data_IF_810725698581
#
_entry.id   IF_810725698581
#
_cell.length_a   1.000
_cell.length_b   1.000
_cell.length_c   1.000
_cell.angle_alpha   90.00
_cell.angle_beta   90.00
_cell.angle_gamma   90.00
#
_symmetry.space_group_name_H-M   'P 1'
#
loop_
_entity.id
_entity.type
_entity.pdbx_description
1 polymer ?
#
# COMPACT_ATOMS: atom_id res chain seq x y z
N UNK A 1 22.58 -5.42 70.52
CA UNK A 1 23.59 -5.21 71.87
C UNK A 1 25.14 -5.48 71.65
N UNK A 2 25.84 -5.42 72.60
CA UNK A 2 27.58 -5.43 72.37
C UNK A 2 28.08 -5.17 70.53
N UNK A 3 29.08 -4.29 70.52
CA UNK A 3 30.03 -3.79 70.09
C UNK A 3 31.22 -4.80 69.53
N UNK A 4 32.33 -4.56 68.60
CA UNK A 4 33.54 -4.12 69.21
C UNK A 4 34.06 -3.46 68.26
N UNK A 5 34.68 -2.08 68.46
CA UNK A 5 36.02 -1.81 69.01
C UNK A 5 37.59 -1.79 67.70
N UNK A 6 37.81 -0.64 67.88
CA UNK A 6 39.23 -0.11 67.94
C UNK A 6 40.24 -1.09 67.31
N UNK A 7 41.67 -0.66 66.28
CA UNK A 7 42.17 0.61 66.42
C UNK A 7 43.61 0.44 65.98
N UNK A 8 44.65 1.22 66.12
CA UNK A 8 44.87 2.65 66.46
C UNK A 8 45.91 3.32 65.45
N UNK A 9 46.41 4.40 65.32
CA UNK A 9 47.24 5.50 64.97
C UNK A 9 48.00 5.37 63.23
N UNK A 10 48.58 6.25 62.85
CA UNK A 10 49.47 7.46 63.23
C UNK A 10 49.22 8.83 62.70
N UNK A 11 49.81 9.83 63.38
CA UNK A 11 49.92 11.10 63.26
C UNK A 11 51.67 11.09 62.64
N UNK A 12 52.05 12.51 62.26
CA UNK A 12 51.56 13.52 61.25
C UNK A 12 52.70 14.02 60.36
N UNK A 13 52.48 15.00 59.74
CA UNK A 13 53.29 16.50 59.54
C UNK A 13 53.88 16.47 58.03
N UNK A 14 53.59 17.62 57.86
CA UNK A 14 54.51 18.56 56.43
C UNK A 14 56.20 18.28 56.00
N UNK A 15 56.26 17.98 54.55
CA UNK A 15 57.20 18.71 53.73
C UNK A 15 56.77 18.62 52.29
N UNK A 16 56.29 19.51 51.65
CA UNK A 16 56.38 19.35 50.34
C UNK A 16 55.92 20.75 49.92
N UNK A 17 56.60 21.84 50.65
CA UNK A 17 56.74 23.40 49.11
C UNK A 17 57.59 23.16 48.07
N UNK A 18 57.27 24.28 47.39
CA UNK A 18 58.15 24.11 45.63
C UNK A 18 58.91 23.05 45.24
N UNK A 19 57.61 22.85 44.60
CA UNK A 19 57.58 22.14 43.28
C UNK A 19 56.53 22.39 42.91
N UNK A 20 55.34 23.17 42.91
CA UNK A 20 54.00 23.29 42.43
C UNK A 20 54.25 24.82 41.38
N UNK A 21 55.10 25.14 41.15
CA UNK A 21 55.37 26.93 40.50
C UNK A 21 55.97 26.83 39.39
N UNK A 22 56.38 25.27 38.69
CA UNK A 22 56.88 25.46 37.16
C UNK A 22 56.42 24.66 36.51
N UNK A 23 55.32 24.34 36.85
CA UNK A 23 54.40 23.12 35.97
C UNK A 23 53.43 24.60 35.26
N UNK A 24 52.98 25.41 36.11
CA UNK A 24 51.51 26.71 35.86
C UNK A 24 52.38 27.23 34.82
N UNK A 25 53.55 27.68 34.67
CA UNK A 25 54.13 28.96 33.84
C UNK A 25 54.00 28.28 32.15
N UNK A 26 54.35 27.38 32.02
CA UNK A 26 54.24 26.16 30.85
C UNK A 26 52.45 26.55 30.25
N UNK A 27 51.91 25.92 31.09
CA UNK A 27 50.53 25.53 30.22
C UNK A 27 49.71 26.66 30.27
N UNK A 28 50.38 27.69 31.15
CA UNK A 28 49.06 29.40 30.82
C UNK A 28 49.98 29.54 29.27
N UNK A 29 50.68 29.45 28.88
CA UNK A 29 51.31 30.04 27.74
C UNK A 29 50.71 29.63 26.07
N UNK A 30 49.86 28.39 26.44
CA UNK A 30 49.60 27.52 25.42
C UNK A 30 48.16 28.37 25.10
N UNK A 31 47.29 28.94 26.06
CA UNK A 31 46.22 29.21 25.92
C UNK A 31 46.29 30.87 25.62
N UNK A 32 47.49 31.30 25.74
CA UNK A 32 47.17 33.06 25.32
C UNK A 32 47.78 32.97 23.80
N UNK A 33 48.51 32.04 23.08
CA UNK A 33 48.21 32.29 21.27
C UNK A 33 47.27 32.31 20.55
N UNK A 34 46.96 32.64 20.00
CA UNK A 34 45.99 33.44 18.50
C UNK A 34 45.31 32.11 18.15
N UNK A 35 43.98 32.02 17.33
CA UNK A 35 43.49 30.90 17.05
C UNK A 35 44.07 30.12 15.32
N UNK A 36 44.73 31.29 15.12
CA UNK A 36 45.33 31.12 13.71
C UNK A 36 47.26 30.41 14.17
N UNK A 37 47.55 31.04 15.34
CA UNK A 37 49.28 30.29 15.77
C UNK A 37 48.77 28.75 15.99
N UNK A 38 47.50 28.45 16.44
CA UNK A 38 47.35 27.24 17.01
C UNK A 38 47.40 26.16 16.15
N UNK A 39 46.84 26.52 15.21
CA UNK A 39 46.94 25.88 13.31
C UNK A 39 48.75 25.58 13.04
N UNK A 40 49.53 26.50 13.71
CA UNK A 40 51.17 25.75 13.18
C UNK A 40 51.49 25.06 14.03
N UNK A 41 51.63 24.26 15.40
CA UNK A 41 52.05 23.85 16.14
C UNK A 41 51.79 21.93 16.18
N UNK A 42 51.42 21.27 14.81
CA UNK A 42 51.33 19.69 14.75
C UNK A 42 51.28 19.83 13.33
N UNK A 43 51.80 20.20 12.30
CA UNK A 43 52.01 20.30 10.50
C UNK A 43 53.52 19.96 10.81
N UNK A 44 52.86 17.55 10.64
CA UNK A 44 53.87 16.81 10.83
C UNK A 44 53.73 16.56 9.37
N UNK A 45 54.75 17.05 8.50
CA UNK A 45 54.94 16.64 7.20
C UNK A 45 54.51 14.94 6.71
N UNK A 46 54.07 14.86 6.38
CA UNK A 46 53.85 13.62 5.87
C UNK A 46 53.00 13.69 4.38
N UNK A 47 53.51 12.51 3.55
CA UNK A 47 53.15 12.83 2.08
C UNK A 47 52.35 11.76 1.50
N UNK A 48 51.39 12.19 0.94
CA UNK A 48 50.37 11.52 0.15
C UNK A 48 51.03 11.32 -1.50
N UNK A 49 51.44 10.15 -1.89
CA UNK A 49 51.90 9.72 -3.18
C UNK A 49 50.76 9.39 -4.42
N UNK A 50 50.33 9.63 -5.45
CA UNK A 50 48.70 8.91 -6.11
C UNK A 50 49.87 8.60 -7.41
N UNK A 51 49.84 7.60 -7.97
CA UNK A 51 50.26 6.93 -9.03
C UNK A 51 49.75 6.61 -9.43
N UNK A 52 49.50 6.78 -11.21
CA UNK A 52 48.43 6.70 -12.23
C UNK A 52 49.51 6.36 -13.14
N UNK A 53 48.94 4.66 -13.44
CA UNK A 53 49.80 3.91 -14.62
C UNK A 53 48.81 3.08 -15.68
N UNK A 54 48.75 3.08 -16.88
CA UNK A 54 48.21 2.01 -17.45
C UNK A 54 48.55 0.57 -17.21
N UNK A 55 47.07 0.15 -17.21
CA UNK A 55 47.42 -1.35 -16.70
C UNK A 55 47.73 -2.85 -17.32
N UNK A 56 48.12 -2.24 -18.52
CA UNK A 56 48.64 -3.52 -19.93
C UNK A 56 50.07 -2.61 -19.91
N UNK A 57 50.39 -1.35 -20.10
CA UNK A 57 52.04 -1.46 -20.19
C UNK A 57 52.40 -1.10 -19.20
N UNK A 58 52.12 -0.84 -18.23
CA UNK A 58 52.21 -0.08 -16.72
C UNK A 58 53.09 1.36 -16.90
N UNK A 59 52.99 1.54 -18.23
CA UNK A 59 53.35 2.98 -18.10
C UNK A 59 52.54 4.31 -17.70
N UNK A 60 53.62 4.84 -17.15
CA UNK A 60 53.01 6.42 -16.49
C UNK A 60 52.12 7.44 -16.57
N UNK A 61 50.57 7.40 -16.89
CA UNK A 61 49.92 8.30 -17.34
C UNK A 61 50.29 9.92 -16.58
N UNK A 62 50.70 10.42 -17.58
CA UNK A 62 50.81 11.60 -17.34
C UNK A 62 49.85 13.03 -17.97
N UNK A 63 49.31 13.93 -17.08
CA UNK A 63 48.11 14.66 -17.05
C UNK A 63 46.95 14.68 -16.75
N UNK A 64 46.89 13.34 -15.96
CA UNK A 64 45.76 12.87 -15.52
C UNK A 64 45.57 13.65 -14.18
N UNK A 65 43.89 14.28 -14.37
CA UNK A 65 43.58 15.00 -13.27
C UNK A 65 43.21 14.19 -11.52
N UNK A 66 43.78 14.53 -10.89
CA UNK A 66 44.20 13.94 -9.44
C UNK A 66 42.72 14.55 -8.48
N UNK A 67 41.85 14.45 -8.08
CA UNK A 67 40.93 15.11 -7.50
C UNK A 67 40.86 14.87 -5.89
N UNK A 68 41.06 15.64 -5.10
CA UNK A 68 41.11 14.88 -3.59
C UNK A 68 39.72 15.81 -3.09
N UNK A 69 38.85 14.98 -2.15
CA UNK A 69 38.23 15.27 -1.29
C UNK A 69 37.73 15.10 -0.04
N UNK A 70 37.00 16.20 1.06
CA UNK A 70 36.72 15.19 2.05
C UNK A 70 35.93 14.12 2.24
N UNK A 71 35.51 13.48 4.08
CA UNK A 71 34.60 12.65 3.83
C UNK A 71 33.25 12.87 3.48
N UNK A 72 32.78 13.90 3.78
CA UNK A 72 31.86 14.60 3.66
C UNK A 72 31.53 15.07 2.05
N UNK A 73 32.44 14.95 1.38
CA UNK A 73 32.67 15.05 -0.22
C UNK A 73 32.66 16.54 -0.82
N UNK A 74 33.68 17.41 0.27
CA UNK A 74 33.78 19.12 -0.14
C UNK A 74 35.61 18.86 -1.05
N UNK A 75 35.95 19.45 -2.12
CA UNK A 75 37.07 19.25 -2.87
C UNK A 75 37.81 19.95 -2.09
N UNK A 76 38.89 19.39 -1.55
CA UNK A 76 39.95 19.62 -0.92
C UNK A 76 41.14 20.21 -1.88
N UNK A 77 41.08 19.43 -3.20
CA UNK A 77 42.75 19.75 -4.16
C UNK A 77 42.60 19.38 -5.43
N UNK A 78 43.25 19.67 -6.48
CA UNK A 78 43.08 19.61 -7.86
C UNK A 78 44.21 19.31 -8.19
N UNK A 79 45.12 18.64 -8.92
CA UNK A 79 45.77 18.85 -9.83
C UNK A 79 46.60 18.01 -11.23
N UNK A 80 47.66 18.03 -11.54
CA UNK A 80 47.68 17.07 -12.77
C UNK A 80 49.21 15.93 -12.37
N UNK A 81 48.83 14.94 -12.72
CA UNK A 81 50.26 13.69 -12.44
C UNK A 81 51.04 14.53 -13.76
N UNK A 82 52.45 14.28 -12.92
CA UNK A 82 53.35 14.34 -13.51
C UNK A 82 54.71 13.14 -13.19
N UNK A 83 55.12 12.61 -14.53
CA UNK A 83 55.44 11.44 -14.87
C UNK A 83 54.77 10.09 -14.16
N UNK A 84 53.45 10.26 -14.32
CA UNK A 84 52.23 9.64 -13.98
C UNK A 84 52.22 9.96 -12.38
N UNK A 85 52.86 10.74 -11.61
CA UNK A 85 52.94 10.88 -10.25
C UNK A 85 51.95 12.17 -9.69
N UNK A 86 51.86 12.15 -8.76
CA UNK A 86 51.31 13.64 -8.19
C UNK A 86 51.57 13.16 -6.43
N UNK A 87 52.35 14.42 -5.83
CA UNK A 87 52.57 14.10 -4.93
C UNK A 87 51.84 15.25 -3.88
N UNK A 88 51.19 15.43 -2.47
CA UNK A 88 50.13 16.24 -1.68
C UNK A 88 50.56 15.95 -0.41
N UNK A 89 51.02 17.02 0.21
CA UNK A 89 51.62 16.75 1.61
C UNK A 89 50.27 18.27 2.38
N UNK A 90 50.43 18.01 3.96
CA UNK A 90 49.36 18.87 4.47
C UNK A 90 47.87 18.04 4.45
N UNK A 91 47.40 16.96 3.90
CA UNK A 91 45.89 16.29 4.07
C UNK A 91 45.64 16.41 5.92
N UNK A 92 44.20 16.45 5.31
CA UNK A 92 43.11 15.60 6.75
C UNK A 92 43.95 14.58 7.11
N UNK A 93 43.84 14.18 8.51
CA UNK A 93 43.17 12.53 8.29
C UNK A 93 42.51 11.67 7.58
N UNK A 94 41.33 11.82 7.19
CA UNK A 94 40.85 10.89 6.02
C UNK A 94 40.25 11.71 5.15
N UNK A 95 40.25 11.26 3.67
CA UNK A 95 40.20 11.55 2.60
C UNK A 95 39.58 11.43 2.05
N UNK A 96 38.73 11.47 0.49
CA UNK A 96 38.40 10.45 -0.49
C UNK A 96 39.64 10.89 -1.99
N UNK A 97 40.10 10.24 -2.82
CA UNK A 97 40.70 10.27 -3.97
C UNK A 97 39.83 9.81 -5.45
N UNK A 98 40.07 11.08 -6.29
CA UNK A 98 39.18 10.14 -8.03
C UNK A 98 40.21 10.94 -9.23
N UNK A 99 40.19 10.13 -9.72
CA UNK A 99 41.24 10.74 -11.44
C UNK A 99 40.12 11.02 -12.42
N UNK A 100 40.40 11.81 -13.11
CA UNK A 100 39.35 12.50 -13.99
C UNK A 100 38.78 10.82 -15.08
N UNK A 101 39.63 10.32 -15.76
CA UNK A 101 38.76 9.43 -16.34
C UNK A 101 38.74 7.95 -15.52
N UNK A 102 38.28 8.32 -14.45
CA UNK A 102 37.12 6.97 -13.62
C UNK A 102 36.82 7.96 -12.53
N UNK A 103 35.36 8.02 -13.39
CA UNK A 103 34.42 9.20 -12.81
C UNK A 103 34.02 8.71 -11.72
N UNK A 104 33.32 7.57 -11.28
CA UNK A 104 32.69 7.11 -10.56
C UNK A 104 33.70 6.55 -9.46
N UNK A 105 35.17 6.06 -9.31
CA UNK A 105 36.01 5.67 -8.72
C UNK A 105 36.51 6.11 -7.52
N UNK A 106 35.86 6.72 -5.81
CA UNK A 106 36.45 7.22 -5.17
C UNK A 106 37.23 6.33 -3.96
N UNK A 107 38.39 5.95 -4.30
CA UNK A 107 38.92 5.71 -3.26
C UNK A 107 39.17 6.56 -1.60
N UNK A 108 38.70 5.44 -0.45
CA UNK A 108 38.80 6.38 0.54
C UNK A 108 40.38 6.15 1.58
N UNK A 109 40.62 7.47 2.08
CA UNK A 109 42.07 6.68 2.37
C UNK A 109 42.58 8.16 3.40
N UNK A 110 42.39 7.32 4.91
CA UNK A 110 42.82 7.38 6.19
C UNK A 110 44.51 7.34 6.42
N UNK A 111 45.30 7.95 7.13
CA UNK A 111 46.73 8.31 7.17
C UNK A 111 46.84 8.50 8.80
N UNK A 112 47.86 7.69 9.00
CA UNK A 112 48.30 8.01 10.34
C UNK A 112 49.28 9.59 10.76
N UNK A 113 49.70 10.15 11.56
CA UNK A 113 50.27 11.32 11.71
C UNK A 113 52.05 10.67 12.01
N UNK A 114 52.41 11.46 10.95
CA UNK A 114 53.85 11.13 10.19
C UNK A 114 53.89 9.98 9.15
N UNK A 115 52.76 9.10 8.65
CA UNK A 115 53.19 7.83 7.70
C UNK A 115 52.93 8.81 6.13
N UNK A 116 54.06 8.25 5.38
CA UNK A 116 53.94 8.73 3.83
C UNK A 116 53.49 7.12 3.47
N UNK A 117 51.51 7.43 2.08
CA UNK A 117 51.24 6.93 1.92
C UNK A 117 51.52 6.54 0.29
N UNK A 118 51.26 5.41 -0.43
CA UNK A 118 51.33 5.54 -1.82
C UNK A 118 49.77 4.73 -2.13
N UNK A 119 48.96 5.60 -3.07
CA UNK A 119 48.09 5.00 -3.63
C UNK A 119 48.41 4.85 -4.74
N UNK A 120 48.26 3.62 -5.71
CA UNK A 120 48.06 3.30 -7.21
C UNK A 120 46.86 3.08 -8.03
N UNK A 121 46.81 4.29 -8.76
CA UNK A 121 45.35 3.88 -9.39
C UNK A 121 45.61 3.39 -10.61
N UNK A 122 45.26 2.58 -11.74
CA UNK A 122 45.53 1.47 -12.26
C UNK A 122 44.24 1.98 -13.47
N UNK A 123 44.42 2.47 -15.28
CA UNK A 123 43.75 2.38 -15.85
C UNK A 123 43.65 1.56 -16.84
N UNK A 124 42.74 0.92 -17.34
CA UNK A 124 42.47 0.08 -18.02
C UNK A 124 41.91 0.74 -19.82
N UNK A 125 43.05 1.47 -20.80
CA UNK A 125 42.27 1.72 -21.72
C UNK A 125 40.86 0.77 -22.54
N UNK A 126 39.51 1.46 -22.36
CA UNK A 126 38.96 0.75 -23.07
C UNK A 126 39.30 0.24 -24.38
N UNK A 127 38.61 -0.93 -24.78
CA UNK A 127 39.43 -1.44 -25.98
C UNK A 127 38.85 -0.47 -27.25
N UNK A 128 39.99 -0.77 -28.32
CA UNK A 128 39.42 0.35 -29.57
C UNK A 128 38.17 0.47 -30.18
N UNK A 129 37.46 1.56 -29.42
CA UNK A 129 36.38 1.79 -29.23
C UNK A 129 35.37 1.28 -30.60
N UNK A 130 34.94 0.04 -30.29
CA UNK A 130 33.91 -0.86 -31.11
C UNK A 130 33.09 0.41 -32.43
N UNK A 131 33.49 -0.07 -34.00
CA UNK A 131 33.22 0.86 -34.94
C UNK A 131 31.63 0.88 -34.91
N UNK A 132 30.92 1.73 -34.98
CA UNK A 132 29.41 2.46 -34.61
C UNK A 132 28.63 2.45 -36.12
N UNK A 133 27.65 0.93 -36.27
CA UNK A 133 27.04 0.98 -37.14
C UNK A 133 25.44 1.58 -36.58
N UNK A 134 25.00 1.64 -36.27
CA UNK A 134 24.12 2.23 -35.13
C UNK A 134 23.60 2.79 -33.91
N UNK A 135 22.97 4.09 -33.38
CA UNK A 135 23.13 4.39 -32.67
C UNK A 135 21.72 4.93 -32.51
N UNK A 136 21.17 4.92 -30.96
CA UNK A 136 19.82 5.45 -30.86
C UNK A 136 19.60 5.71 -29.57
N UNK A 137 19.34 6.78 -28.94
CA UNK A 137 18.87 7.32 -27.53
C UNK A 137 17.44 7.35 -27.61
N UNK A 138 17.26 7.38 -26.02
CA UNK A 138 15.53 7.14 -25.47
C UNK A 138 14.72 6.09 -26.24
N UNK A 139 14.94 4.86 -26.52
CA UNK A 139 14.71 3.67 -27.21
C UNK A 139 12.62 3.14 -26.24
N UNK A 140 12.82 3.76 -24.99
CA UNK A 140 11.79 4.03 -24.52
C UNK A 140 11.29 2.11 -23.63
N UNK A 141 9.73 2.10 -23.58
CA UNK A 141 9.52 0.99 -22.57
C UNK A 141 8.96 -0.26 -24.25
N UNK A 142 9.55 -1.51 -23.76
CA UNK A 142 9.62 -2.64 -24.59
C UNK A 142 8.88 -4.01 -23.52
N UNK A 143 8.57 -4.87 -24.06
CA UNK A 143 7.55 -5.77 -23.80
C UNK A 143 5.97 -5.86 -22.83
N UNK A 144 5.65 -6.57 -22.99
CA UNK A 144 4.23 -6.86 -22.42
C UNK A 144 3.62 -7.27 -21.04
N UNK A 145 2.37 -7.37 -20.88
CA UNK A 145 2.24 -8.44 -19.78
C UNK A 145 1.10 -9.04 -19.66
N UNK A 146 1.07 -10.29 -19.62
CA UNK A 146 -0.57 -11.02 -20.08
C UNK A 146 -1.50 -10.44 -18.66
N UNK A 147 -1.35 -9.69 -18.28
CA UNK A 147 -2.25 -9.38 -17.07
C UNK A 147 -2.20 -10.42 -15.47
N UNK A 148 -1.43 -10.31 -15.50
CA UNK A 148 -1.00 -12.09 -14.49
C UNK A 148 -0.78 -10.92 -13.05
N UNK A 149 -1.03 -12.35 -12.50
CA UNK A 149 -1.35 -12.08 -10.57
C UNK A 149 -0.03 -12.58 -10.24
N UNK A 150 0.14 -11.12 -9.58
CA UNK A 150 1.16 -10.62 -9.16
C UNK A 150 1.10 -10.91 -7.71
N UNK A 151 0.27 -11.63 -7.21
CA UNK A 151 0.35 -12.15 -5.60
C UNK A 151 -1.22 -12.18 -5.78
N UNK A 152 -1.85 -12.73 -4.29
CA UNK A 152 -2.59 -13.39 -3.92
C UNK A 152 -2.71 -13.23 -2.45
N UNK A 153 -3.43 -12.30 -1.94
CA UNK A 153 -3.61 -12.48 -0.51
C UNK A 153 -5.04 -13.43 0.01
N UNK A 154 -5.05 -14.34 0.91
CA UNK A 154 -6.06 -15.43 1.82
C UNK A 154 -6.41 -14.15 2.67
N UNK A 155 -7.93 -14.37 3.27
CA UNK A 155 -8.09 -13.62 4.48
C UNK A 155 -9.18 -15.13 5.06
N UNK A 156 -9.17 -15.43 6.65
CA UNK A 156 -10.08 -16.15 6.92
C UNK A 156 -11.78 -16.16 6.44
N UNK A 157 -12.69 -16.86 6.70
CA UNK A 157 -13.87 -17.01 6.55
C UNK A 157 -14.51 -16.07 7.52
N UNK A 158 -15.82 -15.54 7.08
CA UNK A 158 -16.10 -14.35 7.74
C UNK A 158 -17.89 -14.39 7.92
N UNK A 159 -18.07 -14.01 9.36
CA UNK A 159 -19.80 -14.00 9.46
C UNK A 159 -19.98 -12.55 9.69
N UNK A 160 -20.69 -11.95 9.33
CA UNK A 160 -21.33 -10.67 9.53
C UNK A 160 -23.20 -10.86 9.81
N UNK A 161 -23.43 -10.45 11.08
CA UNK A 161 -24.98 -10.48 11.07
C UNK A 161 -25.66 -9.26 12.03
N UNK A 162 -26.46 -9.19 11.72
CA UNK A 162 -28.20 -8.01 12.52
C UNK A 162 -29.26 -8.81 12.49
N UNK A 163 -28.88 -10.11 13.72
CA UNK A 163 -30.27 -10.90 14.15
C UNK A 163 -31.29 -10.42 14.17
N UNK A 164 -32.43 -10.77 13.76
CA UNK A 164 -33.69 -10.32 14.37
C UNK A 164 -34.19 -10.40 15.67
N UNK A 165 -34.66 -8.99 16.39
CA UNK A 165 -34.97 -9.22 17.98
C UNK A 165 -36.49 -8.86 17.50
N UNK A 166 -37.02 -9.19 18.92
CA UNK A 166 -38.67 -8.51 18.78
C UNK A 166 -38.50 -8.06 20.64
N UNK A 167 -39.41 -6.54 19.73
CA UNK A 167 -40.06 -6.21 21.26
C UNK A 167 -41.41 -6.92 21.70
N UNK A 168 -42.01 -6.50 22.52
CA UNK A 168 -43.30 -6.71 22.90
C UNK A 168 -43.95 -6.16 23.79
N UNK A 169 -44.90 -5.22 23.57
CA UNK A 169 -45.24 -4.26 24.41
C UNK A 169 -47.29 -4.69 24.49
N UNK A 170 -47.40 -5.27 26.37
CA UNK A 170 -48.56 -5.47 26.42
C UNK A 170 -49.07 -4.92 27.33
N UNK A 171 -50.71 -4.44 26.53
CA UNK A 171 -51.41 -3.60 27.42
C UNK A 171 -52.47 -4.00 28.22
N UNK A 172 -53.35 -3.46 29.01
CA UNK A 172 -54.65 -3.83 30.10
C UNK A 172 -55.73 -4.23 28.93
N UNK A 173 -56.83 -4.93 29.09
CA UNK A 173 -57.64 -5.41 28.46
C UNK A 173 -58.65 -3.80 27.99
N UNK A 174 -59.62 -3.58 27.11
CA UNK A 174 -60.11 -2.17 26.96
C UNK A 174 -61.57 -2.37 26.52
N UNK A 175 -62.42 -1.95 26.42
CA UNK A 175 -63.64 -2.19 26.13
C UNK A 175 -64.14 -0.71 25.72
N UNK A 176 -64.99 -1.07 23.83
CA UNK A 176 -65.35 0.02 23.16
C UNK A 176 -66.89 -0.48 23.54
N UNK A 177 -67.72 0.99 23.58
CA UNK A 177 -68.81 1.38 23.00
C UNK A 177 -68.88 1.80 21.33
N UNK A 178 -69.99 1.52 20.43
CA UNK A 178 -70.68 2.16 19.43
C UNK A 178 -72.06 2.46 19.38
N UNK A 179 -72.30 3.65 18.99
CA UNK A 179 -74.30 3.54 18.69
C UNK A 179 -74.34 4.42 17.12
N UNK A 180 -75.57 4.73 16.69
CA UNK A 180 -75.82 5.59 15.66
C UNK A 180 -75.02 6.63 15.12
N UNK A 181 -74.33 7.47 16.33
CA UNK A 181 -74.21 8.78 16.70
C UNK A 181 -72.70 8.75 17.04
N UNK A 182 -72.14 7.56 17.63
CA UNK A 182 -70.86 7.78 18.07
C UNK A 182 -69.92 6.11 18.38
N UNK A 183 -68.84 6.49 17.78
CA UNK A 183 -68.07 5.15 18.26
C UNK A 183 -66.78 5.43 18.99
N UNK A 184 -66.99 4.98 19.99
CA UNK A 184 -65.18 5.12 20.94
C UNK A 184 -64.00 4.49 19.81
N UNK A 185 -62.58 4.48 20.41
CA UNK A 185 -61.58 4.42 19.43
C UNK A 185 -60.84 4.40 20.59
N UNK A 186 -59.50 3.27 20.65
CA UNK A 186 -58.73 3.09 21.79
C UNK A 186 -57.57 3.47 21.24
N UNK A 187 -56.50 4.26 21.31
CA UNK A 187 -55.43 4.84 20.63
C UNK A 187 -54.55 4.07 21.12
N UNK A 188 -53.02 3.51 20.99
CA UNK A 188 -52.28 2.65 21.49
C UNK A 188 -51.29 3.19 20.38
N UNK A 189 -49.85 4.09 21.19
CA UNK A 189 -48.57 4.27 20.60
C UNK A 189 -47.65 3.22 20.50
N UNK A 190 -46.78 2.47 19.74
CA UNK A 190 -45.92 2.09 19.87
C UNK A 190 -44.46 3.39 19.44
N UNK A 191 -44.01 4.08 20.83
CA UNK A 191 -43.01 4.98 20.90
C UNK A 191 -41.41 4.27 20.53
N UNK A 192 -40.67 5.05 20.31
CA UNK A 192 -39.06 4.60 20.01
C UNK A 192 -38.92 3.85 19.01
N UNK A 193 -39.35 3.79 17.79
CA UNK A 193 -39.56 3.21 16.49
C UNK A 193 -38.08 4.01 15.87
N UNK A 194 -37.22 2.88 15.96
CA UNK A 194 -35.98 3.41 14.82
C UNK A 194 -36.12 3.02 13.59
N UNK A 195 -36.57 3.60 12.54
CA UNK A 195 -36.61 3.18 11.16
C UNK A 195 -35.39 3.01 10.90
N UNK A 196 -34.58 2.88 10.81
CA UNK A 196 -33.65 2.15 10.37
C UNK A 196 -33.36 0.62 10.45
N UNK A 197 -33.31 0.22 11.90
CA UNK A 197 -33.32 -0.70 12.15
C UNK A 197 -34.33 -1.64 12.13
N UNK A 198 -35.72 -1.11 12.48
CA UNK A 198 -36.91 -1.73 12.71
C UNK A 198 -37.25 -2.45 10.99
N UNK A 199 -37.77 -3.39 11.26
CA UNK A 199 -38.13 -4.37 10.23
C UNK A 199 -39.49 -4.14 9.67
N UNK A 200 -40.65 -3.94 10.88
CA UNK A 200 -41.67 -3.96 11.13
C UNK A 200 -42.32 -3.55 12.64
N UNK A 201 -43.41 -3.22 12.82
CA UNK A 201 -44.29 -3.05 13.87
C UNK A 201 -45.86 -3.39 14.06
N UNK A 202 -45.64 -4.69 13.95
CA UNK A 202 -47.44 -5.40 14.38
C UNK A 202 -48.43 -5.24 15.50
N UNK A 203 -49.29 -4.81 15.45
CA UNK A 203 -50.22 -4.84 16.72
C UNK A 203 -51.30 -5.45 16.59
N UNK A 204 -51.61 -6.28 17.87
CA UNK A 204 -52.69 -7.46 17.88
C UNK A 204 -53.49 -7.67 19.15
N UNK A 205 -54.68 -8.00 18.93
CA UNK A 205 -55.19 -8.30 20.42
C UNK A 205 -56.29 -9.78 19.94
N UNK A 206 -57.34 -10.17 21.06
CA UNK A 206 -58.36 -11.04 20.98
C UNK A 206 -60.08 -10.22 21.47
N UNK A 207 -60.42 -10.60 20.85
CA UNK A 207 -62.05 -10.15 21.07
C UNK A 207 -62.99 -11.19 22.07
N UNK A 208 -62.52 -10.91 23.18
CA UNK A 208 -62.73 -11.36 23.99
C UNK A 208 -64.81 -11.88 24.14
N UNK A 209 -65.26 -10.46 24.05
CA UNK A 209 -67.49 -10.34 23.96
C UNK A 209 -67.35 -9.64 22.87
N UNK A 210 -68.33 -9.51 22.21
CA UNK A 210 -69.07 -8.35 21.75
C UNK A 210 -70.67 -8.85 21.60
N UNK A 211 -71.20 -7.30 21.76
CA UNK A 211 -72.50 -7.08 22.13
C UNK A 211 -73.08 -6.46 20.34
N UNK A 212 -74.16 -7.02 19.46
CA UNK A 212 -74.33 -6.56 18.17
C UNK A 212 -73.55 -7.40 17.55
N UNK A 213 -73.17 -6.82 16.19
CA UNK A 213 -72.85 -7.21 15.26
C UNK A 213 -71.78 -6.18 14.43
N UNK A 214 -70.91 -5.36 15.46
CA UNK A 214 -69.86 -4.47 15.50
C UNK A 214 -69.04 -4.91 14.45
N UNK A 215 -68.71 -3.92 13.17
CA UNK A 215 -67.23 -3.84 12.31
C UNK A 215 -66.01 -3.06 13.26
N UNK A 216 -65.35 -4.43 13.16
CA UNK A 216 -64.14 -3.69 14.01
C UNK A 216 -62.78 -3.14 13.06
N UNK A 217 -62.51 -2.24 13.15
CA UNK A 217 -61.22 -1.41 12.26
C UNK A 217 -60.00 -0.83 12.74
N UNK A 218 -58.64 -0.96 12.44
CA UNK A 218 -58.04 -0.81 13.10
C UNK A 218 -57.16 0.13 12.15
N UNK A 219 -56.32 1.41 12.85
CA UNK A 219 -55.93 2.10 12.01
C UNK A 219 -54.44 2.02 12.41
N UNK A 220 -53.24 2.53 11.45
CA UNK A 220 -52.42 2.96 11.89
C UNK A 220 -51.99 4.10 11.08
N UNK A 221 -51.34 5.32 12.15
CA UNK A 221 -51.03 6.60 11.54
C UNK A 221 -52.50 6.96 10.50
N UNK A 222 -53.42 6.89 10.54
CA UNK A 222 -54.66 7.38 9.96
C UNK A 222 -55.01 6.52 9.33
N UNK A 223 -53.60 5.64 8.41
CA UNK A 223 -54.36 4.74 7.33
C UNK A 223 -54.98 3.08 7.96
N UNK A 224 -56.19 3.09 7.25
CA UNK A 224 -57.00 1.93 7.57
C UNK A 224 -56.26 0.49 7.21
N UNK A 225 -55.97 -0.54 7.99
CA UNK A 225 -55.11 -1.94 8.21
C UNK A 225 -55.85 -2.99 7.96
N UNK A 226 -57.24 -2.79 8.74
CA UNK A 226 -57.73 -3.85 8.92
C UNK A 226 -59.51 -3.03 9.22
N UNK A 227 -60.45 -3.62 8.69
CA UNK A 227 -61.96 -3.63 8.82
C UNK A 227 -62.94 -4.82 8.46
N UNK A 228 -62.74 -5.71 9.43
CA UNK A 228 -64.18 -6.66 9.32
C UNK A 228 -65.01 -7.40 10.46
N UNK A 229 -65.70 -7.91 10.36
CA UNK A 229 -66.66 -8.15 11.08
C UNK A 229 -66.07 -9.85 12.16
N UNK A 230 -65.46 -9.16 13.34
CA UNK A 230 -64.99 -10.53 13.89
C UNK A 230 -65.16 -11.04 14.90
N UNK A 231 -65.36 -12.46 14.72
CA UNK A 231 -66.18 -13.70 15.76
C UNK A 231 -65.77 -13.35 17.20
N UNK A 232 -66.81 -13.60 18.14
CA UNK A 232 -65.98 -13.97 19.68
C UNK A 232 -65.24 -14.51 19.62
N UNK A 233 -63.95 -14.36 20.36
CA UNK A 233 -62.46 -15.09 20.45
C UNK A 233 -61.96 -15.65 19.27
N UNK A 234 -62.47 -14.59 18.66
CA UNK A 234 -60.91 -14.10 17.26
C UNK A 234 -59.94 -13.32 17.48
N UNK A 235 -58.78 -13.59 16.83
CA UNK A 235 -57.56 -12.77 16.86
C UNK A 235 -57.59 -11.91 15.43
N UNK A 236 -57.60 -10.78 15.56
CA UNK A 236 -57.02 -9.62 15.08
C UNK A 236 -55.24 -9.10 15.31
N UNK A 237 -54.87 -9.43 14.27
CA UNK A 237 -53.28 -8.66 13.98
C UNK A 237 -53.04 -8.14 12.45
N UNK A 238 -52.88 -6.71 13.19
CA UNK A 238 -51.91 -6.06 11.47
C UNK A 238 -50.66 -5.76 11.90
N UNK A 239 -50.01 -5.41 10.60
CA UNK A 239 -48.79 -4.76 10.81
C UNK A 239 -48.51 -3.86 9.73
N UNK A 240 -47.56 -3.05 10.23
CA UNK A 240 -47.21 -1.84 9.54
C UNK A 240 -45.68 -2.46 9.14
N UNK A 241 -45.32 -2.57 7.61
CA UNK A 241 -44.05 -2.85 6.94
C UNK A 241 -43.16 -1.38 6.98
N UNK A 242 -42.03 -2.00 6.72
CA UNK A 242 -40.64 -0.91 6.33
C UNK A 242 -41.36 0.39 6.15
N UNK A 243 -41.54 0.12 4.75
CA UNK A 243 -41.89 0.88 4.11
C UNK A 243 -43.80 2.66 4.59
N UNK A 244 -44.15 1.94 5.95
CA UNK A 244 -45.17 2.78 6.28
C UNK A 244 -44.65 3.11 7.82
N UNK A 245 -42.93 3.03 8.46
CA UNK A 245 -42.60 3.19 9.42
C UNK A 245 -42.65 4.49 10.05
N UNK A 246 -42.48 5.52 10.91
CA UNK A 246 -42.40 6.63 11.29
C UNK A 246 -41.87 6.33 12.95
N UNK A 247 -41.16 7.34 13.34
CA UNK A 247 -40.74 7.45 15.05
C UNK A 247 -41.89 6.91 15.94
N UNK A 248 -42.58 7.14 15.90
CA UNK A 248 -43.93 6.53 16.75
C UNK A 248 -45.59 6.31 16.12
N UNK A 249 -45.72 4.94 15.64
CA UNK A 249 -46.77 4.63 15.14
C UNK A 249 -48.07 4.77 16.45
N UNK A 250 -48.76 5.13 15.90
CA UNK A 250 -50.33 5.23 16.54
C UNK A 250 -51.37 4.72 16.00
N UNK A 251 -51.69 3.51 16.78
CA UNK A 251 -52.75 2.45 16.39
C UNK A 251 -53.84 2.79 16.96
N UNK A 252 -54.59 2.48 16.00
CA UNK A 252 -56.63 3.27 16.26
C UNK A 252 -57.46 2.33 16.27
N UNK A 253 -58.09 1.50 17.40
CA UNK A 253 -58.64 0.80 16.90
C UNK A 253 -60.40 1.28 17.38
N UNK A 254 -61.09 0.93 16.82
CA UNK A 254 -62.97 0.65 16.97
C UNK A 254 -63.85 0.13 16.54
N UNK A 255 -64.82 -0.05 17.57
CA UNK A 255 -65.94 -0.77 17.38
C UNK A 255 -66.87 -0.15 16.78
N UNK A 256 -66.97 0.14 15.63
CA UNK A 256 -67.89 0.77 13.75
C UNK A 256 -69.57 0.23 14.66
N UNK A 257 -70.26 0.48 14.82
CA UNK A 257 -71.61 0.21 14.69
C UNK A 257 -72.10 0.00 13.33
N UNK A 258 -72.62 -1.31 13.12
CA UNK A 258 -73.18 -2.02 11.91
C UNK A 258 -75.12 -1.28 12.44
N UNK A 259 -75.47 -0.66 10.86
CA UNK A 259 -76.22 -0.43 10.66
C UNK A 259 -78.01 -0.60 11.30
N UNK A 260 -77.80 -2.03 11.30
CA UNK A 260 -79.29 -2.97 11.41
C UNK A 260 -79.93 -2.72 12.94
N UNK A 261 -78.76 -2.41 13.94
CA UNK A 261 -79.98 -2.49 15.36
C UNK A 261 -79.88 -1.31 16.20
N UNK A 262 -80.28 -0.03 15.46
CA UNK A 262 -80.17 1.90 15.45
C UNK A 262 -80.52 1.61 17.17
N UNK A 263 -81.59 1.20 17.49
CA UNK A 263 -81.82 1.13 18.95
C UNK A 263 -80.88 1.26 19.96
N UNK A 264 -79.89 -0.08 19.72
CA UNK A 264 -78.92 -0.90 20.86
C UNK A 264 -77.66 -0.41 20.28
N UNK A 265 -76.58 0.34 21.76
CA UNK A 265 -75.79 0.23 21.79
C UNK A 265 -74.74 -1.21 22.42
N UNK A 266 -73.61 -0.69 20.83
CA UNK A 266 -72.82 -2.73 20.74
C UNK A 266 -71.71 -2.25 21.02
N UNK A 267 -71.24 -3.35 21.25
CA UNK A 267 -70.06 -3.05 22.33
C UNK A 267 -68.49 -4.13 21.59
N UNK A 268 -67.37 -4.29 22.34
CA UNK A 268 -65.93 -4.48 21.88
C UNK A 268 -65.68 -4.98 22.90
N UNK A 269 -65.28 -6.30 23.64
CA UNK A 269 -64.28 -6.21 24.75
C UNK A 269 -63.07 -6.78 23.98
N UNK A 270 -61.79 -6.30 24.19
CA UNK A 270 -61.01 -6.58 23.43
C UNK A 270 -59.72 -7.06 24.94
N UNK A 271 -58.93 -7.68 24.00
CA UNK A 271 -57.88 -8.67 25.53
C UNK A 271 -56.58 -9.11 24.81
N UNK A 272 -55.34 -9.65 25.37
CA UNK A 272 -54.37 -9.87 25.19
C UNK A 272 -53.94 -8.61 24.34
N UNK A 273 -54.26 -7.22 24.34
CA UNK A 273 -53.59 -6.27 23.50
C UNK A 273 -52.24 -6.12 23.66
N UNK A 274 -51.08 -6.46 22.41
CA UNK A 274 -49.77 -5.75 22.18
C UNK A 274 -49.39 -5.37 21.11
N UNK A 275 -48.29 -4.21 21.27
CA UNK A 275 -47.50 -4.49 20.23
C UNK A 275 -46.15 -5.08 20.00
N UNK A 276 -45.91 -5.76 19.12
CA UNK A 276 -44.86 -6.11 18.39
C UNK A 276 -43.46 -5.23 17.77
N UNK A 277 -42.77 -5.15 17.93
CA UNK A 277 -41.52 -4.26 16.94
C UNK A 277 -40.61 -5.62 16.59
N UNK A 278 -40.52 -5.37 15.36
CA UNK A 278 -39.51 -6.68 14.87
C UNK A 278 -37.73 -5.82 14.37
N UNK A 279 -36.87 -5.73 14.99
CA UNK A 279 -35.93 -5.14 14.40
C UNK A 279 -34.62 -5.76 14.73
N UNK A 280 -33.57 -5.33 14.12
CA UNK A 280 -32.33 -5.66 13.75
C UNK A 280 -31.19 -5.02 14.55
N UNK A 281 -30.67 -6.41 15.34
CA UNK A 281 -29.99 -6.20 16.49
C UNK A 281 -28.61 -6.47 15.94
N UNK A 282 -27.73 -5.89 16.55
CA UNK A 282 -26.37 -5.88 15.74
C UNK A 282 -25.71 -6.80 16.61
N UNK A 283 -25.09 -8.10 16.08
CA UNK A 283 -24.32 -9.32 17.08
C UNK A 283 -22.92 -9.27 16.21
N UNK A 284 -22.44 -8.88 15.06
CA UNK A 284 -21.18 -8.60 14.77
C UNK A 284 -21.50 -8.16 12.86
N UNK A 285 -21.35 -6.55 13.16
CA UNK A 285 -21.66 -5.42 12.30
C UNK A 285 -20.18 -5.38 11.06
N UNK A 286 -19.30 -5.76 11.84
CA UNK A 286 -17.80 -5.31 11.41
C UNK A 286 -16.86 -6.62 11.37
N UNK A 287 -15.87 -6.43 10.34
CA UNK A 287 -15.10 -7.12 10.31
C UNK A 287 -13.87 -6.80 9.74
N UNK A 288 -12.63 -6.42 10.53
CA UNK A 288 -11.14 -5.85 10.18
C UNK A 288 -10.24 -7.25 10.08
N UNK A 289 -9.20 -6.98 8.76
CA UNK A 289 -8.05 -7.69 8.60
C UNK A 289 -6.80 -6.44 8.30
N UNK A 290 -5.83 -6.75 9.18
CA UNK A 290 -4.76 -6.36 9.02
C UNK A 290 -3.51 -6.74 7.99
N UNK A 291 -3.06 -6.27 6.53
CA UNK A 291 -2.02 -7.10 6.00
C UNK A 291 -0.58 -6.06 5.22
N UNK A 292 0.12 -6.50 5.21
CA UNK A 292 1.30 -5.79 4.51
C UNK A 292 1.81 -5.96 3.56
N UNK A 293 1.84 -5.10 2.39
CA UNK A 293 2.15 -5.51 1.02
C UNK A 293 3.69 -5.53 0.41
N UNK A 294 4.80 -5.88 -0.50
CA UNK A 294 5.78 -5.52 -1.15
C UNK A 294 5.93 -4.29 -1.86
N UNK A 295 6.92 -3.82 -2.43
CA UNK A 295 7.00 -3.02 -3.17
C UNK A 295 5.88 -3.25 -4.40
N UNK A 296 6.40 -4.26 -5.55
CA UNK A 296 5.25 -5.24 -6.15
C UNK A 296 3.90 -4.97 -6.08
N UNK A 297 3.41 -5.14 -4.89
CA UNK A 297 2.29 -5.27 -4.50
C UNK A 297 1.44 -3.85 -4.50
N UNK A 298 2.31 -2.69 -4.07
CA UNK A 298 2.02 -1.17 -4.45
C UNK A 298 2.10 -0.96 -5.65
N UNK A 299 3.15 -1.20 -6.35
CA UNK A 299 2.97 -0.73 -7.70
C UNK A 299 2.19 -1.47 -9.01
N UNK A 300 1.04 -2.64 -8.38
CA UNK A 300 -0.45 -3.11 -8.95
C UNK A 300 -0.82 -1.91 -9.87
N UNK A 301 -1.65 -2.05 -10.91
CA UNK A 301 -2.44 -1.04 -11.49
C UNK A 301 -3.44 -1.60 -10.89
N UNK A 302 -3.92 -2.51 -11.34
CA UNK A 302 -5.06 -3.56 -10.74
C UNK A 302 -5.30 -4.20 -9.57
N UNK A 303 -5.81 -4.06 -8.23
CA UNK A 303 -6.37 -4.66 -7.30
C UNK A 303 -7.97 -5.55 -7.16
N UNK A 304 -7.83 -6.73 -7.06
CA UNK A 304 -9.24 -6.88 -7.07
C UNK A 304 -9.95 -7.98 -5.42
N UNK A 305 -10.84 -7.17 -5.08
CA UNK A 305 -11.17 -8.57 -4.03
C UNK A 305 -12.49 -9.50 -4.69
N UNK A 306 -12.29 -10.74 -4.31
CA UNK A 306 -13.16 -11.76 -4.66
C UNK A 306 -13.90 -12.07 -3.26
N UNK A 307 -14.92 -12.86 -3.19
CA UNK A 307 -15.23 -13.56 -2.22
C UNK A 307 -16.48 -14.37 -2.83
N UNK A 308 -17.30 -15.67 -1.62
CA UNK A 308 -18.42 -16.49 -2.00
C UNK A 308 -19.28 -15.96 -0.97
N UNK A 309 -20.80 -15.69 -1.30
CA UNK A 309 -21.47 -15.30 0.09
C UNK A 309 -22.51 -16.97 0.34
N UNK A 310 -22.38 -17.77 0.93
CA UNK A 310 -22.64 -19.13 1.34
C UNK A 310 -24.40 -18.72 1.34
N UNK A 311 -24.72 -18.12 1.49
CA UNK A 311 -26.52 -18.01 1.95
C UNK A 311 -26.75 -16.53 1.57
N UNK A 312 -28.31 -16.01 1.36
CA UNK A 312 -29.07 -15.24 0.93
C UNK A 312 -29.13 -13.89 1.68
N UNK A 313 -28.16 -13.13 2.20
CA UNK A 313 -27.46 -12.09 2.57
C UNK A 313 -28.52 -10.88 2.61
N UNK A 314 -29.93 -10.90 3.13
CA UNK A 314 -30.96 -9.66 2.86
C UNK A 314 -30.47 -8.64 3.82
N UNK A 315 -29.76 -7.85 2.75
CA UNK A 315 -29.28 -6.63 3.43
C UNK A 315 -27.93 -6.28 2.69
N UNK A 316 -27.09 -7.59 2.06
CA UNK A 316 -26.12 -7.36 1.55
C UNK A 316 -24.83 -6.33 2.61
N UNK A 317 -23.65 -6.16 1.96
CA UNK A 317 -22.48 -6.31 2.60
C UNK A 317 -21.85 -4.96 1.98
N UNK A 318 -20.95 -4.02 2.67
CA UNK A 318 -19.63 -3.24 2.16
C UNK A 318 -18.08 -3.99 2.49
N UNK A 319 -17.43 -3.76 2.07
CA UNK A 319 -16.30 -4.06 1.80
C UNK A 319 -15.10 -2.62 1.44
N UNK A 320 -14.24 -2.23 2.48
CA UNK A 320 -13.42 -0.94 2.01
C UNK A 320 -11.84 -1.44 2.36
N UNK A 321 -11.00 -0.81 1.77
CA UNK A 321 -9.28 -0.88 2.23
C UNK A 321 -8.86 0.86 2.25
N UNK A 322 -8.10 0.50 3.56
CA UNK A 322 -7.30 1.76 3.73
C UNK A 322 -8.93 2.92 3.65
N UNK A 323 -10.19 2.74 3.99
CA UNK A 323 -11.09 3.35 4.18
C UNK A 323 -11.92 3.84 3.20
N UNK A 324 -11.19 3.51 1.78
CA UNK A 324 -11.58 3.33 0.22
C UNK A 324 -12.48 2.12 -0.02
N UNK A 325 -14.05 3.13 0.05
CA UNK A 325 -14.70 1.89 -0.64
C UNK A 325 -14.75 0.99 -1.68
N UNK A 326 -14.99 -0.31 -1.92
CA UNK A 326 -14.73 -1.25 -3.20
C UNK A 326 -15.60 -1.85 -3.64
N UNK A 327 -16.39 -2.12 -2.76
CA UNK A 327 -17.62 -2.86 -2.87
C UNK A 327 -18.78 -2.21 -1.94
N UNK A 328 -20.09 -2.41 -2.45
CA UNK A 328 -21.18 -2.20 -2.07
C UNK A 328 -22.25 -2.99 -2.57
N UNK A 329 -22.76 -3.92 -2.12
CA UNK A 329 -24.33 -4.84 -1.95
C UNK A 329 -25.44 -4.34 -1.30
N UNK A 330 -26.68 -4.63 -1.74
CA UNK A 330 -27.66 -4.53 -1.15
C UNK A 330 -28.60 -5.79 -0.88
N UNK A 331 -28.03 -6.31 -1.30
CA UNK A 331 -27.76 -8.13 -1.57
C UNK A 331 -26.45 -8.84 -1.76
N UNK A 332 -26.90 -10.24 -1.31
CA UNK A 332 -25.87 -11.16 -1.93
C UNK A 332 -26.94 -12.73 -1.67
N UNK A 333 -27.04 -13.19 -3.19
CA UNK A 333 -27.28 -14.46 -3.48
C UNK A 333 -26.72 -15.56 -3.58
N UNK A 334 -25.46 -16.39 -2.81
CA UNK A 334 -25.01 -17.05 -2.77
C UNK A 334 -23.99 -17.38 -3.59
N UNK A 335 -23.66 -16.55 -4.88
CA UNK A 335 -22.66 -16.31 -5.59
C UNK A 335 -21.38 -15.92 -5.42
N UNK A 336 -20.36 -16.02 -6.34
CA UNK A 336 -18.79 -15.43 -6.41
C UNK A 336 -19.01 -14.02 -6.77
N UNK A 337 -18.91 -12.99 -5.88
CA UNK A 337 -18.97 -11.82 -6.01
C UNK A 337 -17.17 -11.48 -6.81
N UNK A 338 -16.86 -10.56 -7.35
CA UNK A 338 -16.20 -9.65 -7.49
C UNK A 338 -16.11 -8.21 -7.66
N UNK A 339 -14.18 -7.27 -7.20
CA UNK A 339 -14.69 -6.06 -7.38
C UNK A 339 -13.09 -5.56 -7.47
N UNK A 340 -12.82 -4.40 -8.68
CA UNK A 340 -11.47 -4.33 -8.72
C UNK A 340 -11.54 -3.19 -9.27
N UNK A 341 -10.49 -1.96 -8.41
CA UNK A 341 -9.93 -0.66 -8.36
C UNK A 341 -8.82 -0.49 -8.85
N UNK A 342 -8.31 0.62 -8.95
CA UNK A 342 -6.46 1.03 -9.21
C UNK A 342 -5.98 0.77 -8.21
N UNK A 343 -4.82 -0.25 -7.87
CA UNK A 343 -3.98 0.03 -6.07
C UNK A 343 -3.45 1.43 -5.65
N UNK A 344 -3.34 2.09 -6.84
CA UNK A 344 -2.85 3.68 -6.28
C UNK A 344 -3.87 4.07 -5.78
N UNK A 345 -5.22 4.01 -5.74
CA UNK A 345 -6.54 4.58 -5.40
C UNK A 345 -6.91 3.86 -3.78
N UNK A 346 -5.93 3.05 -3.32
CA UNK A 346 -6.18 2.37 -2.27
C UNK A 346 -5.02 2.90 -0.92
N UNK A 347 -4.14 3.68 -1.61
CA UNK A 347 -2.93 4.46 -0.36
C UNK A 347 -2.04 3.09 0.18
N UNK A 348 -2.09 2.12 -0.53
CA UNK A 348 -1.11 1.18 -0.16
C UNK A 348 0.03 1.39 0.69
N UNK A 349 0.33 0.57 1.60
CA UNK A 349 1.28 0.73 2.41
C UNK A 349 2.39 -0.68 2.91
N UNK A 350 3.83 -0.32 3.07
CA UNK A 350 4.29 -1.54 3.84
C UNK A 350 3.90 -2.44 4.40
N UNK A 351 3.18 -1.89 5.89
CA UNK A 351 2.44 -2.50 7.01
C UNK A 351 1.78 -1.35 7.23
N UNK A 352 0.59 -1.70 7.63
CA UNK A 352 -0.78 -0.91 8.57
C UNK A 352 -1.89 -1.18 7.20
N UNK A 353 -2.06 -1.98 6.18
CA UNK A 353 -3.08 -1.76 5.46
C UNK A 353 -3.95 -2.62 6.18
N UNK A 354 -5.89 -2.26 5.55
CA UNK A 354 -7.10 -2.66 6.59
C UNK A 354 -7.79 -2.90 5.71
N UNK A 355 -8.26 -4.34 5.35
CA UNK A 355 -9.57 -4.59 4.58
C UNK A 355 -10.72 -4.77 5.37
N UNK A 356 -11.73 -3.90 5.45
CA UNK A 356 -13.03 -3.82 6.83
C UNK A 356 -14.18 -4.46 5.56
N UNK A 357 -14.63 -5.58 6.08
CA UNK A 357 -16.16 -5.68 5.66
C UNK A 357 -17.00 -5.05 6.50
N UNK A 358 -18.05 -4.45 6.00
CA UNK A 358 -19.20 -4.26 7.14
C UNK A 358 -20.62 -4.77 6.66
N UNK A 359 -21.47 -5.48 7.42
CA UNK A 359 -22.67 -5.80 7.20
C UNK A 359 -23.73 -4.57 7.07
N UNK A 360 -24.34 -3.90 6.26
CA UNK A 360 -25.52 -3.33 6.18
C UNK A 360 -26.59 -3.80 7.31
N UNK A 361 -27.59 -3.06 8.11
CA UNK A 361 -28.57 -3.16 8.51
C UNK A 361 -29.41 -3.86 8.17
N UNK A 362 -30.22 -5.42 8.70
CA UNK A 362 -30.71 -6.82 8.27
C UNK A 362 -29.86 -8.01 7.57
N UNK A 363 -28.49 -7.80 7.43
CA UNK A 363 -27.97 -8.47 6.94
C UNK A 363 -27.29 -9.51 8.01
N UNK A 364 -27.57 -10.59 7.47
CA UNK A 364 -26.97 -12.09 8.22
C UNK A 364 -26.02 -12.59 6.86
N UNK A 365 -24.52 -12.46 6.78
CA UNK A 365 -23.77 -12.84 5.22
C UNK A 365 -22.44 -14.03 6.12
N UNK A 366 -22.75 -14.81 5.41
CA UNK A 366 -21.24 -15.61 5.41
C UNK A 366 -20.91 -15.71 4.58
N UNK A 367 -19.12 -15.18 4.61
CA UNK A 367 -18.24 -14.84 3.55
C UNK A 367 -17.21 -15.92 3.41
N UNK A 368 -16.85 -16.61 2.55
CA UNK A 368 -15.94 -17.55 1.93
C UNK A 368 -14.97 -17.25 0.97
N UNK A 369 -13.66 -17.41 1.05
CA UNK A 369 -12.66 -17.81 -0.15
C UNK A 369 -12.25 -16.31 -0.07
N UNK A 370 -12.72 -15.43 0.86
CA UNK A 370 -12.30 -14.15 0.89
C UNK A 370 -10.51 -13.73 0.05
N UNK A 371 -10.35 -13.33 -0.93
CA UNK A 371 -9.22 -13.19 -1.19
C UNK A 371 -8.50 -11.60 -2.18
N UNK A 372 -8.10 -11.27 -2.05
CA UNK A 372 -7.42 -10.06 -2.61
C UNK A 372 -6.38 -10.43 -3.85
N UNK A 373 -6.41 -10.53 -5.50
CA UNK A 373 -5.49 -10.33 -6.29
C UNK A 373 -4.79 -9.32 -6.64
N UNK A 374 -3.69 -9.38 -6.79
CA UNK A 374 -3.12 -8.12 -7.47
C UNK A 374 -2.69 -8.47 -8.94
N UNK A 375 -2.96 -7.01 -9.67
CA UNK A 375 -2.75 -7.25 -11.12
C UNK A 375 -1.70 -6.42 -11.92
N UNK A 376 -1.04 -7.08 -12.93
CA UNK A 376 -0.54 -6.37 -13.72
C UNK A 376 -1.60 -5.72 -15.01
N UNK A 377 -1.64 -4.95 -15.63
CA UNK A 377 -2.42 -4.45 -16.81
C UNK A 377 -1.96 -5.17 -17.94
N UNK A 378 -2.67 -5.70 -18.87
CA UNK A 378 -2.63 -6.12 -20.37
C UNK A 378 -1.80 -5.08 -21.20
N UNK A 379 -0.87 -4.89 -21.16
CA UNK A 379 0.01 -3.85 -21.99
C UNK A 379 0.58 -4.99 -23.06
N UNK A 380 -0.01 -4.33 -24.48
CA UNK A 380 0.31 -5.13 -25.81
C UNK A 380 2.15 -5.04 -25.27
N UNK A 381 2.17 -6.00 -26.09
CA UNK A 381 3.93 -6.67 -26.41
C UNK A 381 4.65 -5.42 -27.19
N UNK A 382 4.94 -4.39 -26.60
CA UNK A 382 5.89 -3.07 -27.37
C UNK A 382 6.86 -3.64 -27.82
N UNK A 383 7.06 -3.71 -29.64
CA UNK A 383 8.39 -3.86 -30.08
C UNK A 383 8.36 -2.79 -30.87
N UNK A 384 10.09 -2.69 -30.89
CA UNK A 384 10.95 -1.24 -31.47
C UNK A 384 12.07 -1.94 -32.88
N UNK A 385 11.87 -1.33 -34.14
CA UNK A 385 12.35 -1.67 -35.02
C UNK A 385 13.10 -0.68 -35.47
N UNK A 386 14.73 -1.13 -35.87
CA UNK A 386 15.46 -0.01 -36.26
C UNK A 386 16.39 -0.75 -37.66
N UNK A 387 16.62 -0.11 -38.59
CA UNK A 387 17.26 -0.45 -40.15
C UNK A 387 19.02 0.40 -39.59
N UNK A 388 19.92 -0.71 -39.70
CA UNK A 388 20.99 -0.70 -39.90
C UNK A 388 21.59 -0.94 -41.10
N UNK A 389 23.07 -0.85 -41.38
CA UNK A 389 23.17 -0.58 -42.96
C UNK A 389 24.89 -1.36 -42.45
N UNK A 390 25.74 -1.96 -42.67
CA UNK A 390 27.13 -2.66 -42.42
C UNK A 390 27.21 -2.80 -44.07
N UNK A 391 28.63 -2.13 -44.85
CA UNK A 391 29.39 -2.15 -46.15
C UNK A 391 30.20 -3.61 -45.73
N UNK A 392 30.32 -4.21 -46.98
CA UNK A 392 31.17 -5.42 -47.42
C UNK A 392 32.61 -5.46 -46.89
N UNK A 393 33.25 -4.24 -46.86
CA UNK A 393 34.65 -3.94 -46.26
C UNK A 393 34.12 -3.78 -44.70
N UNK A 394 33.04 -3.65 -43.96
CA UNK A 394 33.08 -3.77 -42.77
C UNK A 394 32.59 -5.50 -42.27
N UNK A 395 31.90 -5.98 -43.14
CA UNK A 395 31.70 -7.03 -43.04
C UNK A 395 32.54 -7.97 -43.20
N UNK A 396 33.93 -7.76 -43.91
CA UNK A 396 34.43 -9.06 -44.39
C UNK A 396 36.02 -8.19 -43.03
N UNK A 397 35.96 -7.31 -42.21
CA UNK A 397 36.50 -7.18 -40.88
C UNK A 397 36.20 -7.54 -40.10
N UNK A 398 35.07 -7.87 -39.36
CA UNK A 398 34.45 -8.12 -38.49
C UNK A 398 34.34 -9.35 -38.23
N UNK A 399 35.00 -9.96 -37.21
CA UNK A 399 35.10 -10.72 -35.76
C UNK A 399 33.94 -11.40 -35.07
N UNK A 400 33.16 -10.16 -34.63
CA UNK A 400 31.76 -10.00 -33.79
C UNK A 400 30.88 -9.52 -34.03
N UNK A 401 29.50 -9.10 -34.43
CA UNK A 401 28.54 -8.20 -34.34
C UNK A 401 28.28 -8.21 -32.96
N UNK A 402 28.36 -6.41 -32.20
CA UNK A 402 27.63 -6.27 -30.97
C UNK A 402 26.28 -5.94 -30.89
N UNK A 403 25.10 -5.75 -30.32
CA UNK A 403 24.27 -5.13 -29.31
C UNK A 403 24.94 -4.95 -28.35
N UNK A 404 24.99 -3.94 -27.91
CA UNK A 404 24.97 -2.98 -26.75
C UNK A 404 23.84 -2.57 -26.06
N UNK A 405 22.94 -1.97 -24.95
CA UNK A 405 21.84 -1.67 -25.10
C UNK A 405 21.88 -1.13 -23.52
N UNK A 406 21.01 -0.31 -22.78
CA UNK A 406 21.21 0.35 -21.62
C UNK A 406 19.71 0.04 -21.08
N UNK A 407 19.51 -0.32 -19.99
CA UNK A 407 18.23 -0.80 -18.89
C UNK A 407 17.77 0.07 -17.95
N UNK A 408 17.24 1.04 -18.86
CA UNK A 408 17.43 2.10 -17.17
C UNK A 408 15.94 1.53 -15.93
N UNK A 409 15.86 0.85 -16.38
CA UNK A 409 13.98 0.03 -15.83
C UNK A 409 13.63 -0.87 -15.87
N UNK A 410 13.51 -1.77 -14.95
CA UNK A 410 12.92 -3.54 -15.03
C UNK A 410 11.86 -3.61 -14.08
N UNK A 411 10.74 -3.36 -15.07
CA UNK A 411 9.71 -3.79 -14.38
C UNK A 411 8.93 -5.00 -14.06
N UNK A 412 9.36 -5.60 -15.06
CA UNK A 412 9.77 -7.44 -14.88
C UNK A 412 10.49 -8.26 -15.54
N UNK A 413 11.51 -8.95 -14.77
CA UNK A 413 12.67 -9.68 -14.74
C UNK A 413 12.00 -10.50 -16.31
N UNK A 414 13.16 -11.07 -16.97
CA UNK A 414 12.67 -11.20 -17.98
C UNK A 414 13.72 -12.13 -19.55
N UNK A 415 13.34 -12.05 -20.64
CA UNK A 415 14.22 -12.38 -22.00
C UNK A 415 13.90 -11.40 -22.32
N UNK A 416 14.98 -10.17 -23.06
CA UNK A 416 14.83 -9.53 -24.29
C UNK A 416 15.17 -10.03 -25.77
N UNK A 417 14.49 -10.11 -26.33
CA UNK A 417 14.38 -11.24 -27.77
C UNK A 417 14.80 -9.79 -29.10
N UNK A 418 16.19 -9.94 -29.69
CA UNK A 418 16.88 -9.27 -30.66
C UNK A 418 16.95 -10.06 -31.72
N UNK A 419 16.15 -9.43 -32.93
CA UNK A 419 15.42 -10.56 -34.05
C UNK A 419 16.45 -9.68 -35.11
N UNK A 420 17.47 -10.12 -35.38
CA UNK A 420 18.16 -9.37 -36.98
C UNK A 420 17.72 -10.49 -37.90
N UNK A 421 17.13 -9.86 -39.40
CA UNK A 421 17.27 -10.67 -40.59
C UNK A 421 16.11 -12.01 -40.11
N UNK A 422 16.25 -12.16 -39.48
CA UNK A 422 15.25 -13.53 -39.10
C UNK A 422 15.67 -14.40 -38.40
N UNK A 423 17.12 -13.95 -37.44
CA UNK A 423 17.83 -15.02 -36.95
C UNK A 423 17.85 -14.42 -35.44
N UNK A 424 17.93 -14.81 -34.56
CA UNK A 424 17.57 -14.64 -32.58
C UNK A 424 18.22 -14.66 -31.65
N UNK A 425 18.56 -13.55 -31.45
CA UNK A 425 19.61 -14.02 -29.83
C UNK A 425 18.72 -13.26 -28.80
N UNK A 426 18.56 -13.52 -27.63
CA UNK A 426 18.37 -13.24 -26.38
C UNK A 426 19.40 -13.20 -25.70
N UNK A 427 18.96 -12.01 -24.25
CA UNK A 427 19.52 -11.49 -23.45
C UNK A 427 18.71 -11.55 -22.42
N UNK A 428 19.19 -12.43 -21.00
CA UNK A 428 18.18 -12.34 -19.66
C UNK A 428 19.00 -11.39 -19.06
N UNK A 429 17.75 -10.26 -18.58
CA UNK A 429 18.15 -8.88 -17.78
C UNK A 429 17.73 -9.38 -16.56
N UNK A 430 18.81 -8.93 -15.18
CA UNK A 430 18.48 -9.06 -14.01
C UNK A 430 18.59 -8.10 -13.45
N UNK A 431 19.68 -7.04 -13.73
CA UNK A 431 19.79 -5.49 -13.44
C UNK A 431 19.57 -4.42 -14.47
N UNK A 432 19.27 -3.29 -13.83
CA UNK A 432 19.69 -2.19 -15.02
C UNK A 432 21.36 -1.65 -15.58
N UNK A 433 21.44 -1.10 -16.06
CA UNK A 433 22.91 -0.83 -16.57
C UNK A 433 22.87 -1.34 -18.18
N UNK A 434 24.07 -1.06 -18.52
CA UNK A 434 24.89 -1.53 -19.89
C UNK A 434 24.55 -2.86 -20.20
N UNK A 435 24.82 -3.29 -21.01
CA UNK A 435 24.14 -5.21 -21.16
C UNK A 435 24.72 -5.20 -22.69
N UNK A 436 25.03 -6.47 -23.29
CA UNK A 436 25.72 -6.09 -24.84
C UNK A 436 25.24 -7.96 -25.04
N UNK A 437 24.43 -8.13 -26.24
CA UNK A 437 24.81 -9.55 -27.04
C UNK A 437 25.11 -9.78 -28.01
N UNK A 438 25.79 -10.48 -28.90
CA UNK A 438 26.75 -10.86 -29.76
C UNK A 438 26.27 -11.32 -30.63
N UNK A 439 26.64 -10.78 -32.33
CA UNK A 439 25.76 -11.14 -33.28
C UNK A 439 26.61 -11.71 -34.11
N UNK A 440 26.52 -12.56 -34.70
CA UNK A 440 27.76 -13.43 -35.65
C UNK A 440 27.43 -12.92 -37.08
N UNK A 441 28.67 -12.88 -37.21
CA UNK A 441 28.75 -11.97 -38.77
C UNK A 441 28.19 -12.11 -40.15
N UNK A 442 28.09 -13.91 -40.10
CA UNK A 442 27.10 -14.37 -40.77
C UNK A 442 25.89 -14.49 -40.89
N UNK A 443 25.51 -13.33 -40.13
CA UNK A 443 23.68 -13.71 -40.12
C UNK A 443 23.64 -11.81 -40.60
N UNK A 444 24.55 -11.16 -40.74
CA UNK A 444 24.58 -9.97 -40.93
C UNK A 444 24.98 -9.80 -42.39
N UNK A 445 23.88 -8.94 -43.17
CA UNK A 445 23.74 -7.90 -44.73
C UNK A 445 23.83 -6.78 -44.55
N UNK A 446 24.02 -6.00 -46.16
CA UNK A 446 24.64 -4.84 -46.47
C UNK A 446 23.43 -3.84 -45.95
N UNK A 447 22.16 -5.25 -45.79
CA UNK A 447 21.19 -3.59 -44.71
C UNK A 447 20.51 -4.43 -44.03
N UNK A 448 20.50 -4.30 -42.70
CA UNK A 448 19.61 -5.16 -41.65
C UNK A 448 18.33 -4.95 -41.09
N UNK A 449 17.57 -5.41 -40.64
CA UNK A 449 16.44 -4.78 -39.71
C UNK A 449 16.77 -5.82 -38.41
N UNK A 450 16.60 -4.80 -37.36
CA UNK A 450 17.01 -5.13 -35.87
C UNK A 450 15.62 -4.83 -35.71
N UNK A 451 14.57 -6.12 -34.59
CA UNK A 451 13.49 -5.92 -34.06
C UNK A 451 13.73 -6.39 -32.84
N UNK A 452 13.52 -5.32 -31.98
CA UNK A 452 13.83 -5.44 -30.38
C UNK A 452 12.42 -5.77 -29.73
N UNK A 453 12.28 -7.03 -28.79
CA UNK A 453 10.59 -6.99 -28.23
C UNK A 453 11.25 -7.99 -26.66
N UNK A 454 10.05 -8.11 -25.73
CA UNK A 454 10.19 -8.87 -24.51
C UNK A 454 9.19 -9.35 -24.12
N UNK A 455 9.00 -10.41 -24.76
CA UNK A 455 7.88 -11.64 -24.86
C UNK A 455 7.52 -12.26 -23.65
N UNK A 456 8.78 -12.34 -22.42
CA UNK A 456 8.87 -12.69 -20.98
C UNK A 456 9.09 -11.79 -19.51
N UNK A 457 9.38 -10.10 -20.55
CA UNK A 457 9.38 -9.15 -19.31
C UNK A 457 8.67 -7.89 -19.70
N UNK A 458 9.61 -6.99 -18.92
CA UNK A 458 9.04 -5.43 -19.12
C UNK A 458 9.87 -4.48 -18.73
N UNK A 459 10.65 -3.77 -20.27
CA UNK A 459 11.87 -2.80 -19.65
C UNK A 459 12.09 -1.09 -20.21
N UNK A 460 12.52 -0.41 -19.23
CA UNK A 460 12.87 0.52 -20.28
C UNK A 460 13.97 0.36 -20.37
N UNK A 461 14.26 1.24 -21.97
CA UNK A 461 15.46 1.04 -22.58
C UNK A 461 15.92 2.76 -23.17
N UNK A 462 16.76 3.07 -22.47
CA UNK A 462 17.51 4.45 -23.07
C UNK A 462 18.33 3.74 -23.99
N UNK A 463 19.71 4.16 -24.33
CA UNK A 463 20.39 3.86 -25.47
C UNK A 463 20.50 2.40 -25.78
N UNK A 464 20.39 2.21 -27.28
CA UNK A 464 20.77 1.27 -28.29
C UNK A 464 21.89 1.32 -29.23
N UNK A 465 22.66 0.91 -29.30
CA UNK A 465 24.08 0.72 -29.97
C UNK A 465 24.14 -0.49 -30.40
N UNK A 466 24.71 -0.70 -32.39
CA UNK A 466 25.15 -1.37 -32.68
C UNK A 466 26.19 -1.13 -33.18
N UNK A 467 27.45 -2.39 -32.89
CA UNK A 467 28.57 -2.31 -33.29
C UNK A 467 29.75 -3.38 -33.62
N UNK A 468 30.96 -3.17 -34.00
CA UNK A 468 31.64 -4.42 -34.45
C UNK A 468 33.05 -4.23 -33.99
N UNK A 469 33.89 -5.27 -33.74
CA UNK A 469 35.22 -5.96 -33.38
C UNK A 469 35.99 -5.98 -34.32
#
# INVERSE_FOLDING_TARGET
MTSRAQSSSRTPGMMMGIFLIILTSYLSYIFLLHPWERKALLTQKSNLTVNVIDCESGHPINNATVYIYSEEGELIKESLTTNGQYVYSDYPNCFRVKISFLEDQYRGVCVGSGEDKVINFCYEYPEASPYILHYKEDVGVIGGTSGEVINTKEFPNTILSYPLSNSTTNYPSYFLYSNLLWSEGMGIKATNVDVNITKSVGFSFTLQSKKGDPTIKVYANDKLLFSDKVQQGGNVSVMVPKQGLNRTIDFNVKCDFDGWMFWTTQDCNLTNIKTKQEFYTPKKVSQEFNFSTSSVEREADIMELRFISVDEASGGVRASINNVEIFDSKSLDSTNYSASTPAVNLGLNESGNKLVFNANPSAEAWLRGVRLYFYTPVTGDNQEEFIFYASDSELNSMNNGLISFFVDNIYYNGLISFKVNNIYYYQVVDKAGWNTVTVDPEDLLNRNELLISAPEGRFELGDVKVSYE
#
